data_IF_321000731103
#
_entry.id   IF_321000731103
#
_cell.length_a   1.000
_cell.length_b   1.000
_cell.length_c   1.000
_cell.angle_alpha   90.00
_cell.angle_beta   90.00
_cell.angle_gamma   90.00
#
_symmetry.space_group_name_H-M   'P 1'
#
loop_
_entity.id
_entity.type
_entity.pdbx_description
1 polymer ?
#
# COMPACT_ATOMS: atom_id res chain seq x y z
N UNK A 1 19.00 14.24 -17.51
CA UNK A 1 18.38 14.20 -15.45
C UNK A 1 16.64 13.08 -15.78
N UNK A 2 16.89 12.67 -14.89
CA UNK A 2 15.67 12.22 -15.08
C UNK A 2 14.54 12.74 -14.08
N UNK A 3 13.57 13.19 -14.59
CA UNK A 3 12.68 14.35 -13.63
C UNK A 3 11.97 13.47 -12.06
N UNK A 4 11.90 14.81 -11.57
CA UNK A 4 11.51 14.10 -9.90
C UNK A 4 10.25 13.47 -10.25
N UNK A 5 9.79 13.91 -10.70
CA UNK A 5 8.10 13.13 -10.50
C UNK A 5 7.95 11.67 -11.19
N UNK A 6 8.87 11.04 -11.95
CA UNK A 6 9.13 9.81 -11.97
C UNK A 6 9.91 8.78 -11.03
N UNK A 7 10.99 9.38 -9.92
CA UNK A 7 11.27 8.99 -9.07
C UNK A 7 10.48 9.04 -7.93
N UNK A 8 9.59 10.16 -7.97
CA UNK A 8 8.20 9.09 -7.12
C UNK A 8 7.21 8.71 -7.75
N UNK A 9 6.72 8.14 -9.14
CA UNK A 9 6.04 7.52 -9.22
C UNK A 9 6.50 5.92 -9.21
N UNK A 10 7.96 6.13 -9.39
CA UNK A 10 8.71 4.79 -9.29
C UNK A 10 8.38 4.17 -7.77
N UNK A 11 8.90 5.59 -6.56
CA UNK A 11 8.53 4.78 -5.36
C UNK A 11 7.11 4.28 -5.27
N UNK A 12 5.83 5.51 -5.53
CA UNK A 12 4.53 4.87 -5.43
C UNK A 12 4.48 3.19 -6.07
N UNK A 13 4.74 2.74 -7.50
CA UNK A 13 4.62 1.51 -7.73
C UNK A 13 5.72 0.65 -6.73
N UNK A 14 6.65 0.73 -6.30
CA UNK A 14 7.37 -0.05 -5.56
C UNK A 14 6.79 -0.37 -3.90
N UNK A 15 6.61 0.67 -3.62
CA UNK A 15 5.68 0.85 -2.58
C UNK A 15 4.06 -0.14 -2.37
N UNK A 16 3.73 0.62 -3.58
CA UNK A 16 2.18 -0.52 -4.03
C UNK A 16 2.28 -2.05 -4.25
N UNK A 17 3.65 -2.17 -5.00
CA UNK A 17 3.82 -3.57 -5.16
C UNK A 17 4.72 -4.35 -3.54
N UNK A 18 5.20 -3.69 -2.85
CA UNK A 18 6.06 -4.49 -1.61
C UNK A 18 4.98 -3.65 -0.34
N UNK A 19 4.21 -3.42 -0.31
CA UNK A 19 3.38 -3.72 0.66
C UNK A 19 1.93 -4.20 0.33
N UNK A 20 1.66 -4.92 -0.50
CA UNK A 20 0.70 -5.70 -0.97
C UNK A 20 1.44 -7.01 -0.61
N UNK A 21 2.59 -7.10 -0.84
CA UNK A 21 3.55 -8.69 -0.93
C UNK A 21 2.90 -9.19 1.05
N UNK A 22 2.53 -8.15 1.64
CA UNK A 22 2.60 -8.47 2.62
C UNK A 22 1.25 -9.17 3.31
N UNK A 23 1.49 -10.20 4.10
CA UNK A 23 0.67 -11.24 4.46
C UNK A 23 -0.44 -11.44 4.85
N UNK A 24 -0.56 -9.79 5.88
CA UNK A 24 -1.79 -9.29 6.58
C UNK A 24 -2.61 -8.82 5.50
N UNK A 25 -2.62 -8.60 4.02
CA UNK A 25 -3.51 -8.41 3.28
C UNK A 25 -3.89 -9.35 2.71
N UNK A 26 -3.25 -10.53 2.02
CA UNK A 26 -4.20 -11.60 1.12
C UNK A 26 -4.10 -12.67 2.28
N UNK A 27 -3.46 -13.36 2.90
CA UNK A 27 -3.45 -14.51 4.19
C UNK A 27 -4.63 -14.90 4.35
N UNK A 28 -5.42 -13.82 5.05
CA UNK A 28 -7.21 -14.39 5.60
C UNK A 28 -7.87 -14.66 4.50
N UNK A 29 -7.73 -14.20 3.13
CA UNK A 29 -8.47 -14.38 2.22
C UNK A 29 -8.07 -15.89 1.53
N UNK A 30 -6.60 -15.70 1.60
CA UNK A 30 -6.16 -17.23 0.63
C UNK A 30 -6.42 -18.12 1.50
N UNK A 31 -6.81 -18.21 2.68
CA UNK A 31 -6.57 -19.11 3.98
C UNK A 31 -8.26 -19.64 3.51
N UNK A 32 -8.88 -18.63 3.55
CA UNK A 32 -10.61 -18.77 3.29
C UNK A 32 -10.78 -19.50 1.80
N UNK A 33 -10.26 -18.96 1.00
CA UNK A 33 -10.67 -19.43 -0.61
C UNK A 33 -9.56 -20.27 -0.42
N UNK A 34 -8.88 -21.09 -0.31
CA UNK A 34 -8.19 -22.65 -0.07
C UNK A 34 -8.96 -23.48 0.62
N UNK A 35 -9.44 -23.19 1.34
CA UNK A 35 -10.90 -23.46 2.42
C UNK A 35 -11.89 -24.18 1.53
N UNK A 36 -12.25 -23.50 0.77
CA UNK A 36 -13.84 -23.37 0.23
C UNK A 36 -13.30 -24.30 -1.34
N UNK A 37 -12.06 -24.43 -2.23
CA UNK A 37 -11.46 -24.45 -3.11
C UNK A 37 -12.72 -23.99 -4.30
N UNK A 38 -12.34 -22.71 -4.21
CA UNK A 38 -12.99 -21.76 -5.44
C UNK A 38 -12.33 -22.20 -6.38
N UNK A 39 -12.56 -22.28 -7.15
CA UNK A 39 -11.55 -21.68 -9.23
C UNK A 39 -10.92 -20.20 -9.03
N UNK A 40 -9.62 -20.63 -9.58
CA UNK A 40 -8.56 -19.40 -9.84
C UNK A 40 -9.36 -18.37 -10.53
N UNK A 41 -9.53 -18.26 -11.39
CA UNK A 41 -10.77 -17.18 -11.80
C UNK A 41 -11.58 -16.39 -10.90
N UNK A 42 -12.46 -17.05 -9.74
CA UNK A 42 -13.23 -16.57 -9.00
C UNK A 42 -11.86 -16.01 -7.74
N UNK A 43 -10.94 -16.28 -7.48
CA UNK A 43 -9.90 -15.95 -6.87
C UNK A 43 -9.37 -14.78 -6.70
N UNK A 44 -9.00 -14.66 -8.52
CA UNK A 44 -8.07 -13.92 -9.15
C UNK A 44 -9.51 -12.60 -8.71
N UNK A 45 -10.27 -11.99 -9.35
CA UNK A 45 -11.39 -11.79 -8.97
C UNK A 45 -11.34 -10.46 -7.82
N UNK A 46 -11.61 -11.76 -6.45
CA UNK A 46 -11.55 -11.37 -5.24
C UNK A 46 -10.18 -10.82 -5.34
N UNK A 47 -8.93 -11.18 -5.32
CA UNK A 47 -7.91 -10.23 -5.28
C UNK A 47 -7.85 -8.93 -5.74
N UNK A 48 -8.28 -8.97 -7.33
CA UNK A 48 -8.40 -7.83 -7.88
C UNK A 48 -8.99 -6.59 -7.59
N UNK A 49 -10.66 -6.86 -6.35
CA UNK A 49 -11.09 -6.44 -5.93
C UNK A 49 -10.39 -6.07 -4.88
N UNK A 50 -10.05 -6.12 -3.84
CA UNK A 50 -8.98 -6.40 -2.73
C UNK A 50 -7.79 -5.18 -3.08
N UNK A 51 -7.21 -5.43 -4.13
CA UNK A 51 -6.34 -4.42 -4.46
C UNK A 51 -6.81 -3.21 -5.09
N UNK A 52 -8.07 -2.96 -5.72
CA UNK A 52 -8.86 -2.32 -6.26
C UNK A 52 -9.60 -1.45 -5.09
N UNK A 53 -9.79 -1.87 -4.50
CA UNK A 53 -10.46 -1.34 -2.92
C UNK A 53 -9.67 -0.69 -1.81
N UNK A 54 -8.19 -1.22 -1.66
CA UNK A 54 -7.20 -0.83 -1.03
C UNK A 54 -6.73 0.20 -1.60
N UNK A 55 -6.08 0.24 -3.05
CA UNK A 55 -5.11 1.30 -4.10
C UNK A 55 -6.26 2.34 -3.77
N UNK A 56 -7.78 2.46 -4.24
CA UNK A 56 -8.31 3.17 -4.49
C UNK A 56 -8.85 4.08 -3.28
N UNK A 57 -8.61 3.32 -2.14
CA UNK A 57 -9.34 3.85 -0.90
C UNK A 57 -7.90 4.82 -0.22
N UNK A 58 -6.69 4.53 -0.28
CA UNK A 58 -5.58 4.71 -0.12
C UNK A 58 -5.08 6.10 -0.93
N UNK A 59 -5.95 6.01 -2.07
CA UNK A 59 -5.64 6.92 -3.13
C UNK A 59 -6.61 8.05 -2.68
N UNK A 60 -8.07 7.73 -1.87
CA UNK A 60 -9.14 8.53 -2.02
C UNK A 60 -8.51 9.23 -0.66
N UNK A 61 -7.92 8.81 0.46
CA UNK A 61 -7.53 9.59 1.59
C UNK A 61 -6.22 10.27 1.15
N UNK A 62 -5.54 10.19 0.94
CA UNK A 62 -4.23 10.79 0.24
C UNK A 62 -4.82 12.15 -0.35
N UNK A 63 -5.58 12.31 -1.51
CA UNK A 63 -6.24 13.42 -2.40
C UNK A 63 -7.21 14.43 -1.03
N UNK A 64 -7.64 13.59 0.20
CA UNK A 64 -8.41 14.39 0.54
C UNK A 64 -7.74 14.72 1.63
N UNK A 65 -6.61 14.17 2.55
CA UNK A 65 -5.47 15.03 2.79
C UNK A 65 -4.64 16.11 2.30
N UNK A 66 -4.45 15.84 0.61
CA UNK A 66 -3.82 17.23 0.35
C UNK A 66 -4.90 18.45 0.10
N UNK A 67 -6.25 18.06 -0.19
CA UNK A 67 -7.47 19.13 0.21
C UNK A 67 -7.54 19.80 0.76
N UNK A 68 -7.64 19.11 2.25
CA UNK A 68 -7.68 19.63 2.91
C UNK A 68 -6.58 20.49 3.37
N UNK A 69 -5.06 19.30 3.40
CA UNK A 69 -3.91 19.95 3.91
C UNK A 69 -3.47 21.96 2.87
N UNK A 70 -3.94 21.78 2.00
CA UNK A 70 -4.14 22.58 1.04
C UNK A 70 -4.61 24.18 1.42
N UNK A 71 -5.64 24.09 2.63
CA UNK A 71 -6.12 24.63 3.13
C UNK A 71 -5.25 25.64 3.91
N UNK A 72 -4.66 25.14 4.80
CA UNK A 72 -3.87 25.32 5.93
C UNK A 72 -2.31 25.36 5.74
N UNK A 73 -1.82 24.68 4.81
CA UNK A 73 -0.21 24.65 4.35
C UNK A 73 -0.26 25.40 2.84
N UNK A 74 0.50 26.61 3.09
CA UNK A 74 0.85 27.57 1.47
C UNK A 74 2.06 26.39 0.63
N UNK A 75 1.66 26.28 -0.40
CA UNK A 75 2.03 25.39 -1.55
C UNK A 75 3.77 25.25 -1.20
N UNK A 76 4.37 25.96 -0.95
CA UNK A 76 5.77 26.31 -0.83
C UNK A 76 5.84 25.49 0.44
N UNK A 77 5.21 25.46 1.50
CA UNK A 77 5.84 24.40 2.28
C UNK A 77 4.73 22.77 2.39
N UNK A 78 5.10 22.60 1.37
CA UNK A 78 4.16 20.79 0.52
C UNK A 78 5.79 20.54 0.63
N UNK A 79 6.31 20.27 0.17
CA UNK A 79 7.82 19.49 0.31
C UNK A 79 7.95 19.38 2.43
N UNK A 80 8.53 20.21 2.94
CA UNK A 80 8.32 20.40 4.04
C UNK A 80 7.46 19.34 4.61
N UNK A 81 6.21 19.33 4.48
CA UNK A 81 5.59 18.95 5.14
C UNK A 81 5.07 17.37 4.93
N UNK A 82 5.64 17.20 3.53
CA UNK A 82 5.75 15.76 2.77
C UNK A 82 7.07 15.38 3.85
N UNK A 83 8.06 15.85 3.92
CA UNK A 83 9.30 14.93 4.55
C UNK A 83 8.59 14.43 6.00
N UNK A 84 7.97 15.60 6.33
CA UNK A 84 7.52 15.15 7.88
C UNK A 84 6.68 14.37 8.17
N UNK A 85 5.60 14.08 6.97
CA UNK A 85 5.06 13.12 6.66
C UNK A 85 5.78 11.67 6.36
N UNK A 86 6.19 11.63 5.43
CA UNK A 86 6.87 10.77 5.15
C UNK A 86 7.62 10.00 6.96
N UNK A 87 8.48 10.72 7.25
CA UNK A 87 8.94 10.54 8.42
C UNK A 87 8.31 9.96 9.33
N UNK A 88 6.75 10.90 9.82
CA UNK A 88 6.03 10.63 11.17
C UNK A 88 5.50 8.97 10.27
N UNK A 89 4.90 8.89 9.47
CA UNK A 89 4.68 7.41 8.18
C UNK A 89 5.03 6.69 8.33
N UNK A 90 6.22 6.91 8.35
CA UNK A 90 7.54 5.76 8.64
C UNK A 90 7.70 5.04 9.80
N UNK A 91 7.99 6.04 11.18
CA UNK A 91 7.98 6.03 12.49
C UNK A 91 6.12 5.19 12.51
N UNK A 92 5.39 5.33 12.18
CA UNK A 92 4.09 4.59 12.69
C UNK A 92 4.39 3.24 12.32
N UNK A 93 4.53 2.89 10.97
CA UNK A 93 4.37 1.69 10.75
C UNK A 93 5.44 0.59 11.63
N UNK A 94 6.99 1.32 11.50
CA UNK A 94 7.53 0.14 12.27
C UNK A 94 6.81 0.46 13.62
N UNK A 95 6.16 1.39 14.68
CA UNK A 95 5.64 1.11 15.79
C UNK A 95 4.58 -0.01 15.53
N UNK A 96 3.88 0.35 14.82
CA UNK A 96 2.88 -0.36 14.43
C UNK A 96 2.88 -1.96 14.26
N UNK A 97 4.30 -2.28 13.43
CA UNK A 97 4.97 -4.23 13.23
C UNK A 97 5.31 -3.88 14.57
N UNK A 98 5.83 -3.30 15.56
CA UNK A 98 6.20 -3.68 16.60
C UNK A 98 5.02 -4.12 17.73
N UNK A 99 4.47 -3.89 17.66
CA UNK A 99 2.95 -3.92 18.45
C UNK A 99 1.82 -5.34 18.25
N UNK A 100 2.28 -5.63 16.69
CA UNK A 100 1.33 -6.33 16.49
C UNK A 100 1.35 -7.51 17.02
N UNK A 101 0.40 -8.14 17.59
CA UNK A 101 -0.39 -9.39 18.05
C UNK A 101 -0.56 -10.15 17.08
N UNK A 102 -0.11 -11.46 17.30
CA UNK A 102 -0.41 -12.90 16.84
C UNK A 102 -2.10 -12.88 16.94
N UNK A 103 -2.62 -12.11 15.89
CA UNK A 103 -4.57 -11.94 15.51
C UNK A 103 -4.80 -13.40 14.93
N UNK A 104 -5.23 -14.40 16.16
CA UNK A 104 -6.12 -15.72 15.43
C UNK A 104 -6.99 -15.37 14.87
N UNK A 105 -6.97 -15.77 13.62
CA UNK A 105 -8.30 -16.21 12.61
C UNK A 105 -8.97 -16.52 13.16
N UNK A 106 -9.87 -15.85 13.68
CA UNK A 106 -11.64 -16.31 13.97
C UNK A 106 -12.41 -17.16 13.25
N UNK A 107 -12.79 -18.19 13.60
CA UNK A 107 -13.34 -19.08 12.23
C UNK A 107 -14.55 -18.75 11.90
N UNK A 108 -15.26 -17.96 11.93
CA UNK A 108 -16.78 -17.47 11.73
C UNK A 108 -16.63 -16.13 10.55
N UNK A 109 -15.77 -15.61 10.64
CA UNK A 109 -15.43 -14.55 9.31
C UNK A 109 -16.15 -14.49 8.28
N UNK A 110 -17.23 -14.03 8.09
CA UNK A 110 -17.97 -14.21 6.56
C UNK A 110 -16.97 -13.57 5.77
N UNK A 111 -16.68 -13.81 4.05
CA UNK A 111 -16.24 -13.48 3.05
C UNK A 111 -15.78 -12.11 3.22
N UNK A 112 -16.79 -11.55 3.25
CA UNK A 112 -17.67 -9.63 3.33
C UNK A 112 -16.67 -8.85 4.35
N UNK A 113 -16.42 -9.88 6.12
CA UNK A 113 -15.36 -8.90 6.91
C UNK A 113 -14.01 -9.29 6.57
N UNK A 114 -13.70 -10.75 5.71
CA UNK A 114 -12.31 -10.82 5.59
C UNK A 114 -11.76 -9.71 4.08
N UNK A 115 -12.27 -9.62 3.10
CA UNK A 115 -12.22 -8.45 2.22
C UNK A 115 -12.46 -6.76 2.43
N UNK A 116 -13.42 -6.69 3.87
CA UNK A 116 -13.82 -4.98 4.25
C UNK A 116 -12.27 -4.93 4.83
N UNK A 117 -11.56 -6.10 5.47
CA UNK A 117 -10.15 -5.74 7.05
C UNK A 117 -9.05 -5.44 6.02
N UNK A 118 -9.02 -6.72 5.07
CA UNK A 118 -7.90 -6.61 3.71
C UNK A 118 -7.65 -5.44 3.01
N UNK A 119 -9.14 -4.64 2.58
CA UNK A 119 -9.28 -3.58 1.53
C UNK A 119 -8.82 -1.82 2.77
N UNK A 120 -8.80 -1.80 3.77
CA UNK A 120 -8.50 -0.50 4.33
C UNK A 120 -7.46 0.26 3.90
N UNK A 121 -7.55 1.30 3.77
CA UNK A 121 -6.38 2.29 3.38
C UNK A 121 -5.38 2.37 3.67
N UNK A 122 -4.21 2.37 3.54
CA UNK A 122 -2.50 2.84 4.17
C UNK A 122 -2.49 4.20 3.94
N UNK A 123 -2.02 5.08 4.95
CA UNK A 123 -1.03 6.13 4.92
C UNK A 123 -0.11 6.66 4.77
N UNK A 124 0.23 5.01 4.26
CA UNK A 124 1.66 5.43 3.14
C UNK A 124 1.58 6.01 2.13
N UNK A 125 1.08 5.82 0.96
CA UNK A 125 0.37 7.04 -0.27
C UNK A 125 0.18 8.62 -0.19
N UNK A 126 0.03 8.92 1.58
CA UNK A 126 0.18 10.12 1.51
C UNK A 126 0.97 11.00 1.51
N UNK A 127 2.03 10.76 1.73
CA UNK A 127 3.37 11.45 1.60
C UNK A 127 3.66 11.70 0.24
N UNK A 128 3.68 10.41 -0.31
CA UNK A 128 4.37 10.73 -2.11
C UNK A 128 3.30 11.45 -2.90
N UNK A 129 1.64 11.14 -2.18
CA UNK A 129 1.01 11.92 -3.00
C UNK A 129 1.24 13.41 -3.12
N UNK A 130 1.13 13.86 -1.53
CA UNK A 130 1.47 15.41 -1.61
C UNK A 130 2.67 16.47 -2.36
N UNK A 131 3.75 15.02 -2.46
CA UNK A 131 5.14 15.47 -3.16
C UNK A 131 5.14 15.82 -4.53
N UNK A 132 4.39 14.82 -5.06
CA UNK A 132 4.25 14.53 -6.60
C UNK A 132 3.42 15.73 -6.92
N UNK A 133 2.30 16.52 -6.07
CA UNK A 133 1.48 17.46 -6.22
C UNK A 133 2.38 18.79 -6.45
N UNK A 134 3.32 18.98 -6.25
CA UNK A 134 4.01 19.86 -6.63
C UNK A 134 4.39 19.97 -8.57
N UNK A 135 4.29 18.94 -8.62
CA UNK A 135 4.59 18.73 -10.29
C UNK A 135 3.60 19.35 -10.93
N UNK A 136 2.57 19.21 -10.28
CA UNK A 136 0.84 18.97 -10.66
C UNK A 136 -0.11 18.14 -10.96
N UNK A 137 -1.48 18.37 -10.97
CA UNK A 137 -2.64 17.83 -10.63
C UNK A 137 -2.12 16.39 -12.10
N UNK A 138 -1.79 16.16 -12.54
CA UNK A 138 -2.04 15.03 -14.32
C UNK A 138 -1.05 13.06 -13.32
N UNK A 139 0.00 14.45 -12.66
CA UNK A 139 1.31 13.95 -12.12
C UNK A 139 0.77 12.88 -10.30
N UNK A 140 0.40 13.67 -9.81
CA UNK A 140 -0.40 13.40 -9.03
C UNK A 140 -1.68 12.11 -9.50
N UNK A 141 -2.24 12.04 -10.08
CA UNK A 141 -3.46 11.14 -10.93
C UNK A 141 -2.46 10.16 -11.33
N UNK A 142 -1.85 10.17 -12.19
CA UNK A 142 -0.71 9.36 -12.25
C UNK A 142 0.24 8.29 -11.29
N UNK A 143 0.76 9.07 -10.58
CA UNK A 143 1.07 8.14 -9.26
C UNK A 143 0.33 7.41 -8.38
N UNK A 144 -1.07 7.78 -8.15
CA UNK A 144 -1.98 7.04 -7.62
C UNK A 144 -2.47 6.06 -8.40
N UNK A 145 -2.47 6.18 -9.82
CA UNK A 145 -3.15 5.34 -10.70
C UNK A 145 -1.83 4.30 -10.46
N UNK A 146 -0.43 4.33 -10.90
CA UNK A 146 0.15 3.64 -10.62
C UNK A 146 0.64 3.08 -9.49
N UNK A 147 0.14 3.54 -8.35
CA UNK A 147 0.21 2.82 -7.05
C UNK A 147 -1.54 1.58 -6.93
N UNK A 148 -2.19 2.45 -6.97
CA UNK A 148 -3.33 1.09 -7.73
C UNK A 148 -2.88 0.03 -8.12
N UNK A 149 -2.44 0.35 -9.52
CA UNK A 149 -2.57 -1.09 -10.66
C UNK A 149 -1.34 -1.90 -9.76
N UNK A 150 -0.29 -1.26 -9.35
CA UNK A 150 0.59 -1.94 -8.97
C UNK A 150 0.56 -2.95 -7.31
N UNK A 151 -0.51 -2.23 -6.87
CA UNK A 151 -1.19 -2.90 -5.90
C UNK A 151 -2.25 -4.06 -6.05
N UNK A 152 -2.99 -4.26 -7.40
CA UNK A 152 -4.01 -5.12 -7.63
C UNK A 152 -3.20 -6.12 -8.37
N UNK A 153 -2.15 -5.94 -9.35
CA UNK A 153 -0.95 -7.23 -10.02
C UNK A 153 -0.52 -7.63 -8.68
N UNK A 154 0.29 -7.17 -7.63
CA UNK A 154 0.81 -7.46 -6.88
C UNK A 154 0.04 -8.79 -5.75
N UNK A 155 -1.01 -8.14 -5.18
CA UNK A 155 -2.04 -9.34 -4.43
C UNK A 155 -2.03 -10.20 -5.52
N UNK A 156 -2.52 -10.05 -6.58
CA UNK A 156 -3.61 -10.76 -7.52
C UNK A 156 -2.52 -12.29 -7.95
N UNK A 157 -1.73 -11.73 -8.15
CA UNK A 157 -0.16 -12.34 -8.25
C UNK A 157 0.20 -13.70 -7.33
N UNK A 158 0.42 -12.86 -6.25
CA UNK A 158 0.88 -13.67 -4.67
C UNK A 158 -0.19 -14.59 -4.41
N UNK A 159 -1.76 -14.30 -4.48
CA UNK A 159 -2.74 -14.77 -4.54
C UNK A 159 -3.10 -15.95 -5.02
N UNK A 160 -3.01 -15.83 -6.80
CA UNK A 160 -2.63 -17.07 -7.47
C UNK A 160 -1.92 -18.25 -7.56
N UNK A 161 -0.40 -17.69 -7.32
CA UNK A 161 1.11 -18.20 -7.19
C UNK A 161 0.91 -19.34 -5.92
N UNK A 162 0.45 -18.79 -4.90
CA UNK A 162 0.47 -19.41 -3.33
C UNK A 162 -1.18 -20.69 -3.80
N UNK A 163 -1.99 -20.32 -4.33
CA UNK A 163 -3.00 -21.42 -5.05
C UNK A 163 -2.69 -21.98 -5.56
N UNK A 164 -1.86 -22.25 -6.52
CA UNK A 164 -1.03 -23.04 -7.23
C UNK A 164 0.26 -23.65 -5.81
N UNK A 165 0.35 -23.49 -5.31
CA UNK A 165 1.80 -23.56 -4.09
C UNK A 165 3.38 -23.55 -4.81
N UNK A 166 2.93 -22.54 -5.19
CA UNK A 166 4.68 -21.74 -5.94
C UNK A 166 4.68 -21.48 -4.89
N UNK A 167 4.78 -20.57 -4.18
CA UNK A 167 4.63 -19.16 -2.98
C UNK A 167 4.38 -19.45 -1.57
N UNK A 168 4.67 -20.78 -0.86
CA UNK A 168 4.04 -21.47 0.39
C UNK A 168 4.97 -20.81 1.12
N UNK A 169 6.19 -20.18 0.64
CA UNK A 169 7.21 -19.80 1.34
C UNK A 169 6.70 -18.18 2.18
N UNK A 170 5.98 -17.63 0.94
CA UNK A 170 5.63 -16.30 1.60
C UNK A 170 4.74 -16.18 2.77
N UNK A 171 4.15 -17.11 2.50
CA UNK A 171 3.20 -17.68 3.85
C UNK A 171 3.82 -17.71 4.89
N UNK A 172 5.02 -18.14 5.17
CA UNK A 172 6.19 -17.95 5.96
C UNK A 172 6.52 -16.81 6.62
N UNK A 173 6.49 -15.79 5.87
CA UNK A 173 7.20 -14.51 6.12
C UNK A 173 6.50 -13.70 6.91
N UNK A 174 7.33 -13.26 7.78
CA UNK A 174 6.37 -12.15 8.59
C UNK A 174 6.38 -11.21 8.12
N UNK A 175 5.05 -10.32 8.19
CA UNK A 175 4.61 -9.00 7.66
C UNK A 175 5.40 -8.15 8.08
N UNK A 176 6.16 -7.84 9.30
CA UNK A 176 7.12 -7.04 9.89
C UNK A 176 7.89 -6.35 9.22
N UNK A 177 8.93 -7.76 8.23
CA UNK A 177 9.68 -7.34 7.48
C UNK A 177 9.21 -6.76 5.99
N UNK A 178 8.11 -6.97 5.55
CA UNK A 178 7.46 -6.25 4.06
C UNK A 178 7.17 -4.61 5.42
N UNK A 179 6.96 -4.61 5.98
CA UNK A 179 6.78 -3.02 6.78
C UNK A 179 8.07 -2.93 7.02
N UNK A 180 8.73 -2.87 7.57
CA UNK A 180 10.41 -2.81 7.38
C UNK A 180 10.55 -2.24 6.22
N UNK A 181 10.16 -2.88 5.05
CA UNK A 181 11.07 -2.58 3.77
C UNK A 181 9.71 -1.30 3.18
N UNK A 182 8.89 -1.05 3.32
CA UNK A 182 7.79 0.13 3.00
C UNK A 182 8.31 1.17 3.56
N UNK A 183 8.63 0.99 5.49
CA UNK A 183 9.36 2.07 6.01
C UNK A 183 10.79 2.80 5.58
N UNK A 184 11.91 1.91 5.01
CA UNK A 184 12.69 2.17 4.30
C UNK A 184 12.74 3.47 2.71
N UNK A 185 11.21 2.40 2.03
CA UNK A 185 11.27 3.17 1.13
C UNK A 185 10.93 4.59 1.12
N UNK A 186 9.73 4.65 2.43
CA UNK A 186 9.61 6.26 2.62
C UNK A 186 10.57 7.18 3.24
N UNK A 187 11.44 6.64 3.96
CA UNK A 187 12.55 7.34 4.76
C UNK A 187 13.77 7.40 3.12
N UNK A 188 13.84 6.77 2.24
CA UNK A 188 14.57 7.08 0.70
C UNK A 188 13.92 8.12 0.48
N UNK A 189 13.01 8.11 0.22
CA UNK A 189 11.62 9.17 -0.80
C UNK A 189 11.74 10.80 0.12
N UNK A 190 11.89 10.32 1.47
CA UNK A 190 12.15 12.18 2.39
C UNK A 190 13.28 11.92 1.77
N UNK A 191 14.20 11.49 1.90
CA UNK A 191 15.95 11.60 2.08
C UNK A 191 16.40 12.32 0.53
N UNK A 192 15.73 11.75 -0.67
CA UNK A 192 15.61 12.26 -1.70
C UNK A 192 15.10 13.74 -1.66
N UNK A 193 13.65 13.85 -1.81
CA UNK A 193 13.07 14.73 -2.10
C UNK A 193 13.98 16.46 -0.97
N UNK A 194 14.58 15.52 0.33
CA UNK A 194 15.31 16.66 0.96
C UNK A 194 16.92 17.42 0.02
N UNK A 195 17.48 16.62 -0.56
CA UNK A 195 18.39 16.49 -1.24
C UNK A 195 18.07 17.54 -2.95
N UNK A 196 16.58 16.92 -3.29
CA UNK A 196 16.45 18.09 -4.53
C UNK A 196 15.89 19.59 -4.03
#
# INVERSE_FOLDING_TARGET
MVPGYVVLIIAAITLGILHMIAPDHWAPVTALLLRRRYRDQFIAGIALVIGALHGLSSLALSLLVLLIGMRFIPFHYINTASIVLLILVSIYILLSALHEHDGSVNESFSLTAVVTVSSLPDPALIPIVLSVSTYGSLHTLLAGAAYTLASMSSVTLVVLLINRGLLRTLSMVNPRYIDYAAAVILLLTALYIYLT
#
